data_IF_247583038862
#
_entry.id   IF_247583038862
#
_cell.length_a   1.000
_cell.length_b   1.000
_cell.length_c   1.000
_cell.angle_alpha   90.00
_cell.angle_beta   90.00
_cell.angle_gamma   90.00
#
_symmetry.space_group_name_H-M   'P 1'
#
loop_
_entity.id
_entity.type
_entity.pdbx_description
1 polymer ?
#
# COMPACT_ATOMS: atom_id res chain seq x y z
N UNK A 1 6.66 2.20 4.72
CA UNK A 1 5.91 3.36 4.42
C UNK A 1 5.54 3.55 3.29
N UNK A 2 5.91 2.70 2.01
CA UNK A 2 5.65 2.73 0.55
C UNK A 2 4.18 1.71 0.78
N UNK A 3 4.36 0.61 1.14
CA UNK A 3 3.31 -0.19 1.18
C UNK A 3 1.99 0.65 1.46
N UNK A 4 2.01 1.19 2.85
CA UNK A 4 0.95 2.03 3.27
C UNK A 4 0.30 3.17 2.28
N UNK A 5 1.18 3.93 1.28
CA UNK A 5 1.01 4.65 0.02
C UNK A 5 0.56 4.19 -1.06
N UNK A 6 1.22 3.03 -1.59
CA UNK A 6 0.86 2.12 -2.14
C UNK A 6 -0.70 1.43 -2.15
N UNK A 7 -1.48 1.53 -0.80
CA UNK A 7 -2.68 1.13 -0.55
C UNK A 7 -3.42 2.26 -0.37
N UNK A 8 -3.58 3.18 0.28
CA UNK A 8 -3.95 4.26 0.23
C UNK A 8 -4.49 4.65 -1.53
N UNK A 9 -3.27 4.99 -2.70
CA UNK A 9 -3.51 5.09 -3.77
C UNK A 9 -4.43 3.91 -4.06
N UNK A 10 -4.62 2.92 -3.90
CA UNK A 10 -5.45 1.78 -4.43
C UNK A 10 -6.79 2.07 -4.13
N UNK A 11 -6.90 1.87 -2.51
CA UNK A 11 -8.39 2.70 -2.25
C UNK A 11 -9.06 3.74 -2.56
N UNK A 12 -8.05 4.75 -2.67
CA UNK A 12 -8.63 6.13 -2.92
C UNK A 12 -9.11 6.32 -4.64
N UNK A 13 -8.27 5.67 -5.41
CA UNK A 13 -8.35 5.90 -6.68
C UNK A 13 -8.62 4.31 -7.76
N UNK A 14 -8.81 3.32 -7.41
CA UNK A 14 -9.63 2.48 -7.49
C UNK A 14 -11.46 2.22 -7.59
N UNK A 15 -11.97 0.88 -7.29
CA UNK A 15 -13.71 1.25 -7.54
C UNK A 15 -13.87 1.27 -6.59
N UNK A 16 -15.10 1.84 -6.28
CA UNK A 16 -15.63 2.42 -4.93
C UNK A 16 -15.88 1.46 -4.09
N UNK A 17 -16.05 0.15 -4.23
CA UNK A 17 -16.41 -0.89 -3.04
C UNK A 17 -15.24 -1.10 -2.86
N UNK A 18 -13.60 -0.53 -3.12
CA UNK A 18 -12.42 -0.99 -2.49
C UNK A 18 -12.17 0.23 -1.03
N UNK A 19 -13.27 1.64 -1.41
CA UNK A 19 -12.96 2.52 -0.32
C UNK A 19 -13.39 1.57 0.86
N UNK A 20 -14.03 1.08 1.30
CA UNK A 20 -14.33 0.21 2.41
C UNK A 20 -12.95 -0.96 2.94
N UNK A 21 -12.18 -1.15 2.11
CA UNK A 21 -11.05 -1.89 2.82
C UNK A 21 -10.49 -1.46 3.80
N UNK A 22 -10.12 -0.42 4.04
CA UNK A 22 -8.80 0.43 5.06
C UNK A 22 -9.71 1.68 5.19
N UNK A 23 -9.63 2.49 6.26
CA UNK A 23 -9.93 3.77 7.21
C UNK A 23 -8.91 4.79 7.52
N UNK A 24 -8.10 4.89 6.35
CA UNK A 24 -7.35 5.86 6.65
C UNK A 24 -7.73 7.11 7.06
N UNK A 25 -6.27 7.67 8.02
CA UNK A 25 -6.66 8.86 9.03
C UNK A 25 -5.29 9.64 8.43
N UNK A 26 -5.32 10.70 8.76
CA UNK A 26 -4.47 11.58 9.06
C UNK A 26 -3.21 11.51 10.23
N UNK A 27 -2.07 11.21 9.76
CA UNK A 27 -1.39 11.07 10.61
C UNK A 27 0.43 11.91 9.92
N UNK A 28 1.68 11.41 11.16
CA UNK A 28 2.46 12.24 10.77
C UNK A 28 3.14 12.37 9.48
N UNK A 29 3.04 11.39 8.75
CA UNK A 29 3.64 11.40 7.41
C UNK A 29 2.33 11.08 5.75
N UNK A 30 1.29 11.45 6.39
CA UNK A 30 -0.28 11.49 5.33
C UNK A 30 -0.78 10.54 5.74
N UNK A 31 -1.63 9.47 5.23
CA UNK A 31 -2.87 8.63 5.21
C UNK A 31 -2.18 7.36 5.81
N UNK A 32 -3.20 6.99 7.28
CA UNK A 32 -2.34 5.98 7.92
C UNK A 32 -3.47 4.74 8.34
N UNK A 33 -3.28 3.51 8.15
CA UNK A 33 -4.26 2.61 8.37
C UNK A 33 -3.77 1.94 9.01
N UNK A 34 -3.14 1.30 10.82
CA UNK A 34 -2.93 -0.09 11.36
C UNK A 34 -2.95 -1.62 10.81
N UNK A 35 -4.45 -1.66 10.58
CA UNK A 35 -5.11 -2.91 9.81
C UNK A 35 -4.17 -2.87 8.37
N UNK A 36 -3.61 -2.62 7.82
CA UNK A 36 -2.71 -2.31 6.71
C UNK A 36 -1.53 -3.03 7.14
N UNK A 37 -1.24 -2.80 8.53
CA UNK A 37 -0.11 -3.88 9.07
C UNK A 37 -0.36 -5.34 9.21
N UNK A 38 -2.01 -4.99 10.03
CA UNK A 38 -2.15 -6.31 10.72
C UNK A 38 -2.36 -7.39 9.30
N UNK A 39 -3.10 -6.71 8.55
CA UNK A 39 -2.57 -8.06 6.57
C UNK A 39 -1.77 -7.98 6.32
N UNK A 40 -0.57 -7.58 6.44
CA UNK A 40 0.77 -7.93 6.15
C UNK A 40 1.49 -9.08 7.09
N UNK A 41 0.65 -9.03 8.15
CA UNK A 41 1.14 -9.77 9.53
C UNK A 41 0.75 -11.35 9.27
N UNK A 42 -0.70 -11.27 8.60
CA UNK A 42 -1.40 -12.48 8.09
C UNK A 42 -1.03 -12.93 7.13
N UNK A 43 -0.61 -12.04 6.45
CA UNK A 43 -0.04 -12.51 4.92
C UNK A 43 1.42 -13.13 5.10
N UNK A 44 2.08 -13.12 6.19
CA UNK A 44 3.06 -13.84 6.63
C UNK A 44 2.66 -15.05 7.97
N UNK A 45 1.70 -15.21 8.21
CA UNK A 45 1.50 -16.06 9.45
C UNK A 45 1.12 -17.18 8.53
N UNK A 46 0.20 -16.98 7.20
CA UNK A 46 -0.06 -17.57 6.72
C UNK A 46 0.63 -18.28 5.25
N UNK A 47 1.60 -17.56 5.31
CA UNK A 47 3.02 -17.94 4.39
C UNK A 47 3.11 -17.32 2.78
N UNK A 48 2.39 -16.44 3.05
CA UNK A 48 2.09 -16.09 1.32
C UNK A 48 3.09 -14.80 1.16
N UNK A 49 4.14 -14.41 2.64
CA UNK A 49 4.87 -13.45 2.79
C UNK A 49 5.85 -14.26 3.56
N UNK A 50 6.91 -13.94 3.06
CA UNK A 50 8.40 -14.18 3.60
C UNK A 50 9.28 -13.02 4.22
N UNK A 51 9.38 -13.01 5.33
CA UNK A 51 10.01 -12.29 5.97
C UNK A 51 11.66 -11.74 6.45
N UNK A 52 12.51 -11.46 5.80
CA UNK A 52 13.79 -11.42 6.17
C UNK A 52 13.82 -10.64 7.44
N UNK A 53 14.92 -10.68 8.23
CA UNK A 53 15.14 -9.96 9.78
C UNK A 53 16.15 -8.65 9.36
N UNK A 54 16.02 -7.38 10.09
CA UNK A 54 17.05 -6.75 9.52
C UNK A 54 16.87 -5.46 10.78
N UNK A 55 17.22 -4.65 10.51
CA UNK A 55 17.66 -3.21 11.20
C UNK A 55 15.97 -2.96 10.60
N UNK A 56 15.32 -3.02 9.73
CA UNK A 56 14.36 -2.57 8.80
C UNK A 56 13.46 -4.02 8.06
N UNK A 57 12.60 -5.07 8.65
CA UNK A 57 11.92 -6.08 7.90
C UNK A 57 11.55 -5.49 6.95
N UNK A 58 12.57 -6.78 5.65
CA UNK A 58 12.39 -7.16 4.68
C UNK A 58 11.35 -7.97 3.99
N UNK A 59 10.18 -7.72 3.21
CA UNK A 59 8.84 -8.73 2.45
C UNK A 59 8.99 -8.99 1.45
N UNK A 60 9.49 -10.37 1.30
CA UNK A 60 9.46 -11.08 -0.41
C UNK A 60 8.14 -11.97 -0.11
N UNK A 61 7.36 -11.97 -1.52
CA UNK A 61 6.45 -12.60 -2.18
C UNK A 61 6.66 -14.24 -2.08
N UNK A 62 6.39 -15.27 -1.34
CA UNK A 62 6.83 -17.14 -1.14
C UNK A 62 6.20 -17.24 -1.89
N UNK A 63 6.84 -18.58 -2.77
CA UNK A 63 6.11 -19.29 -3.91
C UNK A 63 4.54 -19.55 -3.21
N UNK A 64 4.32 -20.15 -2.31
CA UNK A 64 2.65 -20.12 -2.34
C UNK A 64 2.28 -18.63 -2.47
N UNK A 65 2.77 -17.37 -2.17
CA UNK A 65 2.38 -15.95 -2.71
C UNK A 65 1.63 -15.96 -4.06
N UNK A 66 3.28 -16.51 -5.18
CA UNK A 66 3.07 -15.92 -6.37
C UNK A 66 2.19 -16.72 -6.98
N UNK A 67 1.75 -18.20 -6.28
CA UNK A 67 0.89 -19.11 -6.92
C UNK A 67 -0.73 -18.29 -6.64
N UNK A 68 -1.00 -17.75 -5.76
CA UNK A 68 -2.00 -16.74 -5.16
C UNK A 68 -2.21 -15.41 -5.84
N UNK A 69 -1.09 -15.01 -6.52
CA UNK A 69 -0.93 -13.47 -7.00
C UNK A 69 -1.26 -14.75 -8.44
N UNK A 70 -0.86 -14.94 -9.44
CA UNK A 70 -1.78 -15.97 -10.18
C UNK A 70 -2.49 -16.25 -10.41
N UNK A 71 -3.56 -16.23 -9.44
CA UNK A 71 -4.45 -16.87 -9.63
C UNK A 71 -5.81 -15.72 -9.23
N UNK A 72 -4.92 -14.44 -8.40
CA UNK A 72 -6.02 -13.50 -8.06
C UNK A 72 -5.98 -13.05 -9.29
N UNK A 73 -5.13 -12.84 -9.86
CA UNK A 73 -4.60 -12.21 -11.57
C UNK A 73 -5.68 -12.23 -12.61
N UNK A 74 -5.47 -13.84 -12.64
CA UNK A 74 -6.87 -13.94 -13.23
C UNK A 74 -8.23 -13.97 -13.02
N UNK A 75 -8.85 -13.57 -11.81
CA UNK A 75 -9.63 -13.10 -10.96
C UNK A 75 -10.25 -11.54 -11.38
N UNK A 76 -9.19 -10.86 -11.52
CA UNK A 76 -9.52 -9.25 -10.90
C UNK A 76 -9.23 -8.60 -12.66
N UNK A 77 -8.12 -9.59 -13.61
CA UNK A 77 -8.08 -9.34 -14.82
C UNK A 77 -7.26 -7.95 -15.21
N UNK A 78 -7.82 -7.04 -15.54
CA UNK A 78 -7.26 -5.47 -16.33
C UNK A 78 -7.25 -4.85 -14.59
N UNK A 79 -7.68 -5.19 -13.71
CA UNK A 79 -7.59 -4.35 -12.14
C UNK A 79 -6.08 -5.14 -11.54
N UNK A 80 -5.42 -6.15 -12.13
CA UNK A 80 -4.59 -6.96 -11.35
C UNK A 80 -3.38 -6.12 -11.93
N UNK A 81 -3.29 -5.74 -13.13
CA UNK A 81 -2.39 -4.45 -13.84
C UNK A 81 -2.56 -3.15 -13.42
N UNK A 82 -3.59 -2.98 -13.30
CA UNK A 82 -3.68 -1.58 -12.71
C UNK A 82 -2.88 -0.84 -11.48
N UNK A 83 -3.22 -2.01 -10.23
CA UNK A 83 -2.58 -2.74 -8.89
C UNK A 83 -1.01 -1.96 -9.13
N UNK A 84 -0.50 -3.19 -10.12
CA UNK A 84 0.70 -3.36 -10.43
C UNK A 84 1.48 -1.89 -10.68
N UNK A 85 0.77 -0.94 -11.50
CA UNK A 85 1.13 0.31 -12.31
C UNK A 85 1.30 1.29 -11.02
N UNK A 86 0.37 1.13 -9.72
CA UNK A 86 0.45 1.86 -8.44
C UNK A 86 1.27 1.41 -8.25
N UNK A 87 2.19 -0.07 -7.75
CA UNK A 87 2.89 -0.27 -7.08
C UNK A 87 4.44 0.13 -7.97
N UNK A 88 4.84 0.26 -9.05
CA UNK A 88 5.32 0.57 -9.61
C UNK A 88 5.44 2.02 -9.55
N UNK A 89 4.65 3.08 -9.95
CA UNK A 89 4.09 4.49 -9.36
C UNK A 89 4.86 5.13 -8.00
N UNK A 90 4.67 4.12 -7.03
CA UNK A 90 5.19 4.59 -5.45
C UNK A 90 6.45 4.50 -5.46
N UNK A 91 6.89 2.86 -6.16
CA UNK A 91 8.56 2.65 -5.84
C UNK A 91 9.42 3.41 -6.32
N UNK A 92 8.78 4.21 -7.43
CA UNK A 92 9.55 4.74 -8.25
C UNK A 92 10.22 6.05 -8.13
N UNK A 93 9.48 6.86 -7.10
CA UNK A 93 8.95 7.92 -6.58
C UNK A 93 10.33 8.29 -5.26
N UNK A 94 11.02 9.40 -4.97
CA UNK A 94 11.24 9.56 -3.55
C UNK A 94 10.45 9.76 -2.87
N UNK A 95 10.83 9.65 -1.21
CA UNK A 95 9.47 9.82 -0.82
C UNK A 95 8.50 11.15 -0.07
N UNK A 96 9.37 12.29 -0.42
CA UNK A 96 9.00 13.57 -0.46
C UNK A 96 7.96 13.86 -1.77
N UNK A 97 8.44 13.32 -3.16
CA UNK A 97 7.53 13.98 -3.81
C UNK A 97 6.30 12.57 -3.86
N UNK A 98 6.08 11.80 -3.85
CA UNK A 98 5.02 10.95 -3.42
C UNK A 98 4.15 11.63 -2.18
N UNK A 99 4.71 12.39 -1.25
CA UNK A 99 4.23 12.93 -0.02
C UNK A 99 3.65 14.52 -0.78
N UNK A 100 4.56 14.93 -1.32
CA UNK A 100 3.52 16.54 -2.13
C UNK A 100 2.66 15.90 -3.37
N UNK A 101 2.42 14.88 -3.90
CA UNK A 101 1.48 14.61 -5.09
C UNK A 101 -0.05 13.99 -4.23
N UNK A 102 0.14 13.14 -2.99
CA UNK A 102 -0.68 13.25 -2.08
C UNK A 102 -1.51 13.64 -1.01
N UNK A 103 -0.19 14.99 -0.53
CA UNK A 103 -1.11 16.53 -0.38
C UNK A 103 -2.27 17.34 -1.23
N UNK A 104 -1.36 17.23 -2.55
CA UNK A 104 -2.11 18.23 -3.67
C UNK A 104 -3.33 17.35 -3.74
N UNK A 105 -3.23 16.14 -4.03
CA UNK A 105 -4.66 15.44 -4.53
C UNK A 105 -5.79 15.47 -2.76
N UNK A 106 -5.12 15.37 -1.96
CA UNK A 106 -6.14 14.98 -0.78
C UNK A 106 -5.38 15.68 0.67
N UNK A 107 -5.67 16.84 0.46
CA UNK A 107 -5.25 17.89 1.73
C UNK A 107 -5.32 17.48 2.93
N UNK A 108 -6.73 16.75 3.01
CA UNK A 108 -7.20 16.49 4.37
C UNK A 108 -5.95 15.74 5.29
N UNK A 109 -5.15 14.86 4.30
CA UNK A 109 -3.70 14.37 5.02
C UNK A 109 -2.87 14.87 5.68
N UNK A 110 -3.06 15.86 5.68
CA UNK A 110 -1.82 16.64 5.27
C UNK A 110 -2.02 17.48 6.69
N UNK A 111 -2.72 17.74 7.49
CA UNK A 111 -3.82 18.47 8.65
C UNK A 111 -2.43 17.89 9.63
N UNK A 112 -2.17 16.86 9.95
CA UNK A 112 -1.36 16.28 10.89
C UNK A 112 -0.23 15.98 10.63
N UNK A 113 0.47 16.27 9.41
CA UNK A 113 1.75 15.91 9.30
C UNK A 113 2.59 16.51 9.73
N UNK A 114 3.68 16.10 10.32
CA UNK A 114 5.07 16.43 10.54
C UNK A 114 5.97 17.21 9.83
N UNK A 115 6.18 16.53 7.74
CA UNK A 115 6.71 16.90 6.79
C UNK A 115 5.95 18.05 6.26
N UNK A 116 6.65 19.33 6.27
CA UNK A 116 6.00 20.82 5.86
C UNK A 116 6.92 20.49 4.75
N UNK A 117 6.19 20.48 3.28
CA UNK A 117 7.07 20.79 2.02
C UNK A 117 7.64 21.95 2.38
#
# INVERSE_FOLDING_TARGET
MRLMKGAFLVVERGRPEWKQLFDFEAYDYGPFDRRLYDARDELVCTGLLDVTPGRYEQYTVSAAGDQRVADLTKHLGSDAEWIRQIGHYVTTRSFSRLLGEIYSAYPEYQERSVFRP
#
